data_IF_058754559262
#
_entry.id   IF_058754559262
#
_cell.length_a   1.000
_cell.length_b   1.000
_cell.length_c   1.000
_cell.angle_alpha   90.00
_cell.angle_beta   90.00
_cell.angle_gamma   90.00
#
_symmetry.space_group_name_H-M   'P 1'
#
loop_
_entity.id
_entity.type
_entity.pdbx_description
1 polymer ?
#
# COMPACT_ATOMS: atom_id res chain seq x y z
N UNK A 1 1.70 11.17 3.09
CA UNK A 1 3.33 10.84 2.88
C UNK A 1 3.82 10.83 1.50
N UNK A 2 3.09 10.72 0.50
CA UNK A 2 4.34 10.92 -0.59
C UNK A 2 4.38 12.20 -0.97
N UNK A 3 3.45 13.33 -0.83
CA UNK A 3 3.62 14.30 -1.18
C UNK A 3 5.29 14.96 -0.28
N UNK A 4 5.24 14.41 1.09
CA UNK A 4 6.02 14.80 2.37
C UNK A 4 7.98 13.95 1.48
N UNK A 5 7.73 12.83 0.94
CA UNK A 5 8.57 12.02 -0.11
C UNK A 5 9.20 13.00 -1.09
N UNK A 6 8.23 13.62 -1.41
CA UNK A 6 8.30 14.65 -3.03
C UNK A 6 9.46 15.62 -2.54
N UNK A 7 9.46 16.29 -1.73
CA UNK A 7 10.73 17.41 -1.06
C UNK A 7 11.37 16.50 -0.07
N UNK A 8 11.93 15.16 -0.23
CA UNK A 8 12.56 14.85 0.56
C UNK A 8 12.79 14.48 2.08
N UNK A 9 11.58 15.25 2.43
CA UNK A 9 11.04 15.22 3.88
C UNK A 9 10.95 13.29 4.67
N UNK A 10 10.78 12.99 5.24
CA UNK A 10 10.13 11.81 5.90
C UNK A 10 8.88 11.55 5.97
N UNK A 11 8.51 10.13 5.26
CA UNK A 11 6.88 10.01 5.16
C UNK A 11 6.08 10.26 6.39
N UNK A 12 6.67 9.67 7.43
CA UNK A 12 6.03 10.21 8.97
C UNK A 12 6.13 11.21 9.78
N UNK A 13 6.75 12.84 8.54
CA UNK A 13 6.98 14.11 8.91
C UNK A 13 5.77 14.72 10.16
N UNK A 14 5.74 14.79 11.10
CA UNK A 14 4.24 15.87 11.77
C UNK A 14 5.15 17.25 11.90
N UNK A 15 6.17 17.98 11.25
CA UNK A 15 6.15 19.09 11.49
C UNK A 15 5.61 19.91 10.73
N UNK A 16 4.72 21.07 11.08
CA UNK A 16 3.91 21.98 10.66
C UNK A 16 4.52 22.58 9.16
N UNK A 17 5.78 23.34 9.20
CA UNK A 17 6.43 23.53 7.76
C UNK A 17 6.34 22.31 7.38
N UNK A 18 6.76 21.65 7.06
CA UNK A 18 6.88 20.43 6.42
C UNK A 18 5.50 19.68 5.37
N UNK A 19 4.45 19.53 7.02
CA UNK A 19 2.88 19.75 6.17
C UNK A 19 2.58 20.34 5.61
N UNK A 20 2.70 21.86 5.95
CA UNK A 20 2.19 23.14 5.26
C UNK A 20 2.28 22.95 3.55
N UNK A 21 4.14 22.29 3.14
CA UNK A 21 4.49 22.41 1.88
C UNK A 21 3.65 21.11 1.28
N UNK A 22 3.16 20.22 2.15
CA UNK A 22 2.65 18.86 1.36
C UNK A 22 1.04 19.44 1.22
N UNK A 23 0.55 20.28 1.79
CA UNK A 23 -0.99 20.77 1.93
C UNK A 23 -0.52 21.74 0.43
N UNK A 24 0.24 22.42 0.08
CA UNK A 24 0.41 23.46 -0.88
C UNK A 24 0.12 22.20 -2.38
N UNK A 25 1.48 21.10 -2.21
CA UNK A 25 1.46 20.53 -3.52
C UNK A 25 0.01 19.89 -3.57
N UNK A 26 -0.46 19.43 -2.76
CA UNK A 26 -2.00 18.64 -2.77
C UNK A 26 -2.86 19.03 -3.54
N UNK A 27 -3.18 20.81 -3.04
CA UNK A 27 -3.87 21.62 -3.97
C UNK A 27 -3.41 22.06 -4.91
N UNK A 28 -2.17 21.71 -5.51
CA UNK A 28 -1.99 22.14 -6.70
C UNK A 28 -2.00 20.54 -7.47
N UNK A 29 -1.94 19.92 -7.20
CA UNK A 29 -2.86 18.62 -7.95
C UNK A 29 -3.97 18.76 -7.85
N UNK A 30 -4.90 19.13 -6.60
CA UNK A 30 -6.54 18.75 -7.29
C UNK A 30 -7.33 18.99 -8.29
N UNK A 31 -7.10 20.01 -9.00
CA UNK A 31 -7.48 20.16 -10.62
C UNK A 31 -7.62 18.51 -11.26
N UNK A 32 -6.25 18.44 -11.31
CA UNK A 32 -5.71 17.43 -11.74
C UNK A 32 -6.47 15.90 -11.97
N UNK A 33 -6.70 15.88 -10.45
CA UNK A 33 -7.93 14.80 -9.62
C UNK A 33 -8.75 14.44 -10.19
N UNK A 34 -8.90 12.82 -11.22
CA UNK A 34 -9.80 12.21 -11.62
C UNK A 34 -11.12 11.82 -10.19
N UNK A 35 -9.94 11.33 -9.27
CA UNK A 35 -11.17 10.87 -7.49
C UNK A 35 -9.82 10.58 -6.95
N UNK A 36 -10.61 10.90 -5.35
CA UNK A 36 -9.51 10.11 -4.48
C UNK A 36 -10.46 9.11 -3.74
N UNK A 37 -10.01 7.95 -4.06
CA UNK A 37 -10.74 6.65 -3.63
C UNK A 37 -9.50 5.38 -3.54
N UNK A 38 -10.09 4.73 -2.73
CA UNK A 38 -9.04 3.33 -2.76
C UNK A 38 -9.63 2.65 -3.83
N UNK A 39 -10.54 2.60 -4.40
CA UNK A 39 -11.43 1.78 -5.84
C UNK A 39 -10.95 2.64 -7.19
N UNK A 40 -9.54 2.47 -7.22
CA UNK A 40 -9.01 3.01 -8.54
C UNK A 40 -8.78 2.14 -9.58
N UNK A 41 -9.47 0.95 -9.16
CA UNK A 41 -8.77 -0.17 -10.82
C UNK A 41 -10.65 -0.08 -11.95
N UNK A 42 -11.56 0.57 -11.59
CA UNK A 42 -11.98 0.42 -12.62
C UNK A 42 -11.72 1.64 -13.85
N UNK A 43 -11.69 3.21 -12.79
CA UNK A 43 -10.94 4.20 -14.31
C UNK A 43 -10.21 4.17 -14.59
N UNK A 44 -9.21 3.12 -14.08
CA UNK A 44 -7.70 2.84 -14.93
C UNK A 44 -7.77 2.05 -15.70
N UNK A 45 -8.81 0.87 -15.69
CA UNK A 45 -9.31 0.13 -16.73
C UNK A 45 -10.06 0.45 -17.63
N UNK A 46 -11.12 1.48 -17.58
CA UNK A 46 -11.96 2.25 -18.03
C UNK A 46 -11.29 3.17 -19.33
N UNK A 47 -9.88 3.76 -18.72
CA UNK A 47 -9.21 5.09 -19.64
C UNK A 47 -9.88 6.82 -18.62
N UNK A 48 -10.35 5.95 -18.03
CA UNK A 48 -11.03 7.25 -17.16
C UNK A 48 -10.14 8.47 -16.77
N UNK A 49 -8.60 7.35 -16.07
CA UNK A 49 -7.61 7.73 -15.21
C UNK A 49 -6.50 6.99 -16.28
N UNK A 50 -5.10 7.98 -16.06
CA UNK A 50 -3.77 7.83 -16.72
C UNK A 50 -2.97 7.52 -15.80
N UNK A 51 -3.32 7.48 -14.35
CA UNK A 51 -2.03 7.13 -13.50
C UNK A 51 -2.72 7.20 -12.02
N UNK A 52 -2.48 6.45 -11.34
CA UNK A 52 -2.85 6.18 -9.72
C UNK A 52 -1.78 5.78 -8.92
N UNK A 53 -2.07 6.05 -7.82
CA UNK A 53 -1.12 5.67 -6.48
C UNK A 53 -2.38 4.26 -6.04
N UNK A 54 -1.40 3.43 -6.39
CA UNK A 54 -2.13 1.92 -5.73
C UNK A 54 -1.07 1.02 -5.08
N UNK A 55 -2.02 -0.01 -4.23
CA UNK A 55 -0.90 -1.43 -4.07
C UNK A 55 -0.57 -1.91 -4.49
N UNK A 56 0.63 -2.57 -4.49
CA UNK A 56 1.27 -3.54 -5.00
C UNK A 56 0.70 -4.31 -5.84
N UNK A 57 0.13 -5.38 -4.81
CA UNK A 57 -0.74 -6.11 -5.23
C UNK A 57 -1.95 -6.01 -6.71
N UNK A 58 -3.00 -5.00 -6.56
CA UNK A 58 -3.32 -4.33 -7.46
C UNK A 58 -2.68 -4.02 -8.75
N UNK A 59 -1.46 -3.14 -8.24
CA UNK A 59 -0.75 -3.15 -9.40
C UNK A 59 -0.14 -3.99 -10.55
N UNK A 60 0.21 -5.02 -9.89
CA UNK A 60 0.75 -6.57 -10.75
C UNK A 60 -0.39 -7.17 -11.03
N UNK A 61 -1.51 -6.80 -10.55
CA UNK A 61 -2.65 -7.45 -11.37
C UNK A 61 -3.45 -6.43 -12.35
N UNK A 62 -3.50 -5.03 -12.10
CA UNK A 62 -3.52 -4.46 -13.63
C UNK A 62 -2.16 -4.51 -14.75
N UNK A 63 -0.96 -4.56 -14.55
CA UNK A 63 0.05 -5.43 -15.33
C UNK A 63 -0.15 -6.14 -15.80
N UNK A 64 -0.88 -6.96 -15.38
CA UNK A 64 -0.96 -8.55 -15.69
C UNK A 64 -2.17 -8.66 -16.78
N UNK A 65 -3.11 -7.69 -16.51
CA UNK A 65 -4.75 -7.87 -17.00
C UNK A 65 -4.54 -6.90 -18.12
N UNK A 66 -3.50 -6.18 -18.29
CA UNK A 66 -3.15 -4.82 -19.23
C UNK A 66 -1.91 -4.69 -19.34
N UNK A 67 -1.10 -5.15 -20.07
CA UNK A 67 0.59 -4.83 -20.29
C UNK A 67 0.95 -3.97 -20.06
N UNK A 68 0.20 -2.77 -20.80
CA UNK A 68 0.46 -1.30 -21.11
C UNK A 68 0.84 -0.98 -19.62
N UNK A 69 -0.43 -1.20 -18.39
CA UNK A 69 -0.54 -0.71 -17.53
C UNK A 69 0.84 -1.04 -16.91
N UNK A 70 2.32 0.17 -16.78
CA UNK A 70 3.59 -0.29 -15.40
C UNK A 70 3.27 0.13 -13.95
N UNK A 71 3.90 -1.22 -13.09
CA UNK A 71 4.05 -0.47 -11.95
C UNK A 71 5.58 -0.13 -11.57
N UNK A 72 5.31 1.41 -11.06
CA UNK A 72 7.13 2.03 -10.59
C UNK A 72 6.78 2.48 -9.00
N UNK A 73 7.92 2.07 -8.68
CA UNK A 73 8.31 2.62 -7.29
C UNK A 73 9.07 3.71 -7.60
N UNK A 74 8.15 4.90 -6.58
CA UNK A 74 8.83 6.49 -6.56
C UNK A 74 10.08 6.42 -6.28
N UNK A 75 10.80 7.42 -6.73
CA UNK A 75 12.93 7.15 -6.87
C UNK A 75 12.67 8.24 -5.24
N UNK A 76 11.66 8.93 -5.40
CA UNK A 76 12.00 9.79 -3.89
C UNK A 76 11.58 8.71 -2.37
N UNK A 77 10.96 7.62 -2.78
CA UNK A 77 10.71 6.43 -2.10
C UNK A 77 9.08 6.68 -1.54
N UNK A 78 8.30 6.53 -0.54
CA UNK A 78 7.20 6.14 -0.33
C UNK A 78 6.21 5.63 0.73
N UNK A 79 5.34 4.64 0.52
CA UNK A 79 5.05 3.46 1.44
C UNK A 79 5.47 2.17 1.64
N UNK A 80 6.32 1.61 2.67
CA UNK A 80 6.06 0.42 2.51
C UNK A 80 5.20 -0.03 3.63
N UNK A 81 4.72 -1.24 3.19
CA UNK A 81 2.98 -1.41 4.27
C UNK A 81 2.93 -2.76 4.49
N UNK A 82 2.13 -3.72 5.38
CA UNK A 82 2.30 -5.18 5.18
C UNK A 82 0.78 -4.80 6.62
N UNK A 83 -0.01 -5.74 5.97
CA UNK A 83 -1.52 -6.44 6.69
C UNK A 83 -1.15 -7.28 7.78
N UNK A 84 -1.82 -7.32 9.10
CA UNK A 84 -1.43 -8.51 9.92
C UNK A 84 -2.99 -9.06 10.29
N UNK A 85 -3.23 -10.03 10.66
CA UNK A 85 -4.36 -10.54 11.55
C UNK A 85 -4.30 -10.28 12.88
N UNK A 86 -5.64 -9.60 13.33
CA UNK A 86 -5.82 -9.62 14.96
C UNK A 86 -6.69 -10.02 15.93
N UNK A 87 -6.78 -10.57 17.00
CA UNK A 87 -7.99 -11.01 17.64
C UNK A 87 -8.29 -9.72 18.19
N UNK A 88 -9.31 -9.16 18.19
CA UNK A 88 -9.62 -8.18 19.17
C UNK A 88 -9.46 -8.78 21.02
N UNK A 89 -9.59 -7.77 21.53
CA UNK A 89 -9.23 -7.84 22.96
C UNK A 89 -10.48 -8.55 23.55
N UNK A 90 -11.97 -8.00 23.22
CA UNK A 90 -13.13 -8.12 23.31
C UNK A 90 -13.76 -9.36 22.35
N UNK A 91 -13.07 -9.83 21.73
CA UNK A 91 -13.72 -10.58 20.71
C UNK A 91 -14.51 -11.94 21.84
N UNK A 92 -15.55 -12.34 20.88
CA UNK A 92 -16.79 -12.86 21.48
C UNK A 92 -16.24 -14.67 21.99
N UNK A 93 -15.45 -15.29 21.00
CA UNK A 93 -15.10 -16.35 20.48
C UNK A 93 -13.59 -16.36 20.29
N UNK A 94 -12.42 -15.87 21.27
CA UNK A 94 -11.30 -16.10 21.01
C UNK A 94 -10.65 -17.33 20.48
N UNK A 95 -11.17 -18.07 21.00
CA UNK A 95 -10.68 -20.11 20.79
C UNK A 95 -10.62 -20.05 19.15
N UNK A 96 -12.30 -19.56 18.70
CA UNK A 96 -12.29 -19.63 17.37
C UNK A 96 -11.19 -18.86 16.77
N UNK A 97 -11.00 -17.54 16.76
CA UNK A 97 -10.39 -16.58 16.34
C UNK A 97 -8.46 -17.28 15.99
N UNK A 98 -8.41 -17.81 17.43
CA UNK A 98 -7.25 -18.40 17.38
C UNK A 98 -7.07 -19.69 16.61
N UNK A 99 -7.84 -20.66 16.19
CA UNK A 99 -8.66 -21.52 15.47
C UNK A 99 -8.27 -21.18 13.73
N UNK A 100 -8.68 -20.06 13.84
CA UNK A 100 -8.98 -19.68 12.35
C UNK A 100 -7.57 -19.06 11.63
N UNK A 101 -6.66 -18.05 12.75
CA UNK A 101 -5.34 -18.08 12.43
C UNK A 101 -4.48 -19.25 12.50
N UNK A 102 -4.14 -20.26 13.24
CA UNK A 102 -3.53 -21.28 13.15
C UNK A 102 -3.74 -22.00 11.74
N UNK A 103 -4.97 -21.85 11.36
CA UNK A 103 -5.39 -22.25 9.87
C UNK A 103 -4.84 -21.54 8.66
N UNK A 104 -5.16 -20.18 8.62
CA UNK A 104 -5.10 -19.41 7.92
C UNK A 104 -2.84 -18.91 7.34
N UNK A 105 -2.31 -19.61 8.95
CA UNK A 105 -1.05 -19.09 9.06
C UNK A 105 0.03 -20.38 8.77
N UNK A 106 -1.16 -21.41 8.41
CA UNK A 106 -0.39 -23.04 7.80
C UNK A 106 -0.20 -22.56 6.91
N UNK A 107 1.46 -22.96 6.31
CA UNK A 107 1.98 -22.17 4.80
C UNK A 107 1.62 -23.21 3.71
N UNK A 108 0.88 -24.67 3.92
CA UNK A 108 0.37 -24.57 2.48
C UNK A 108 -1.23 -24.33 2.69
N UNK A 109 -1.58 -23.69 3.41
CA UNK A 109 -3.48 -23.22 3.09
C UNK A 109 -2.93 -21.43 2.60
N UNK A 110 -1.82 -21.01 3.40
CA UNK A 110 -0.84 -19.81 3.37
C UNK A 110 -1.06 -19.17 1.77
N UNK A 111 0.07 -20.26 0.99
CA UNK A 111 0.07 -20.15 -0.08
C UNK A 111 -1.09 -20.05 -1.16
N UNK A 112 -2.32 -20.76 -0.88
CA UNK A 112 -3.46 -20.57 -1.68
C UNK A 112 -3.77 -19.24 -2.02
N UNK A 113 -3.99 -18.39 -0.08
CA UNK A 113 -4.36 -17.13 -0.28
C UNK A 113 -3.35 -16.59 -1.19
N UNK A 114 -2.33 -16.35 -0.96
CA UNK A 114 -1.23 -15.59 -1.80
C UNK A 114 -1.15 -15.79 -3.31
N UNK A 115 -1.87 -16.99 -3.92
CA UNK A 115 -1.88 -16.72 -4.93
C UNK A 115 -2.98 -16.80 -5.66
N UNK A 116 -4.23 -16.81 -5.00
CA UNK A 116 -5.51 -15.40 -5.14
C UNK A 116 -5.54 -13.94 -5.13
N UNK A 117 -4.59 -13.53 -4.18
CA UNK A 117 -4.82 -12.12 -3.62
C UNK A 117 -3.83 -11.35 -4.50
N UNK A 118 -2.49 -12.10 -5.06
CA UNK A 118 -1.62 -11.69 -5.39
C UNK A 118 -0.57 -10.87 -4.32
N UNK A 119 -0.86 -10.61 -2.84
CA UNK A 119 0.07 -10.10 -2.65
C UNK A 119 1.23 -10.92 -2.21
N UNK A 120 2.83 -10.07 -1.98
CA UNK A 120 4.06 -10.94 -1.68
C UNK A 120 3.86 -11.11 0.05
N UNK A 121 4.48 -13.10 -0.12
CA UNK A 121 4.52 -13.20 1.57
C UNK A 121 6.02 -12.85 2.21
N UNK A 122 5.90 -12.40 3.63
CA UNK A 122 6.59 -12.13 4.47
C UNK A 122 7.11 -13.61 5.40
N UNK A 123 6.58 -14.25 5.23
CA UNK A 123 6.99 -15.50 5.55
C UNK A 123 7.85 -16.44 4.90
N UNK A 124 8.96 -16.75 5.15
CA UNK A 124 9.70 -17.58 4.09
C UNK A 124 9.25 -18.95 3.82
N UNK A 125 8.69 -19.68 4.71
CA UNK A 125 8.06 -20.96 4.31
C UNK A 125 7.20 -21.12 3.41
N UNK A 126 6.44 -19.59 3.91
CA UNK A 126 5.10 -19.64 2.05
C UNK A 126 6.12 -19.62 0.73
N UNK A 127 7.20 -18.32 1.30
CA UNK A 127 7.97 -18.36 -0.31
C UNK A 127 8.55 -19.51 -0.64
N UNK A 128 8.76 -20.47 -0.06
CA UNK A 128 9.65 -21.69 -0.33
C UNK A 128 8.69 -22.76 -1.19
N UNK A 129 7.16 -22.20 -0.73
CA UNK A 129 6.28 -23.39 -1.87
C UNK A 129 5.28 -22.35 -3.07
N UNK A 130 5.51 -21.42 -3.08
CA UNK A 130 5.24 -20.12 -4.23
C UNK A 130 5.64 -20.68 -5.55
N UNK A 131 5.40 -20.43 -6.47
CA UNK A 131 5.61 -20.63 -7.84
C UNK A 131 6.73 -19.99 -8.32
N UNK A 132 7.84 -20.25 -9.05
CA UNK A 132 8.87 -19.45 -9.35
C UNK A 132 8.34 -18.21 -10.64
N UNK A 133 7.55 -18.04 -10.95
CA UNK A 133 6.78 -17.22 -11.78
C UNK A 133 6.08 -16.20 -10.75
N UNK A 134 5.84 -16.27 -9.45
CA UNK A 134 5.38 -15.24 -8.46
C UNK A 134 6.60 -14.93 -7.90
N UNK A 135 7.61 -15.13 -7.44
CA UNK A 135 8.74 -15.12 -6.90
C UNK A 135 9.75 -14.28 -7.59
N UNK A 136 10.05 -14.35 -8.92
CA UNK A 136 10.58 -13.70 -10.20
C UNK A 136 9.74 -12.37 -10.65
N UNK A 137 8.37 -12.47 -9.91
CA UNK A 137 7.67 -10.71 -10.54
C UNK A 137 8.52 -9.68 -9.99
N UNK A 138 8.80 -8.88 -10.51
CA UNK A 138 9.70 -7.52 -9.91
C UNK A 138 8.80 -6.61 -9.50
N UNK A 139 7.56 -6.90 -9.50
CA UNK A 139 6.47 -5.57 -8.99
C UNK A 139 6.53 -6.31 -7.63
N UNK A 140 6.13 -7.98 -7.45
CA UNK A 140 5.99 -8.46 -6.38
C UNK A 140 7.13 -8.50 -5.75
N UNK A 141 8.01 -8.76 -5.90
CA UNK A 141 9.24 -8.91 -5.36
C UNK A 141 10.44 -8.39 -5.68
N UNK A 142 10.24 -6.80 -5.68
CA UNK A 142 11.57 -5.94 -6.06
C UNK A 142 12.71 -6.02 -5.99
N UNK A 143 14.01 -5.52 -6.43
CA UNK A 143 15.63 -5.67 -5.64
C UNK A 143 14.97 -4.93 -4.71
N UNK A 144 15.79 -5.42 -3.60
CA UNK A 144 15.60 -4.66 -2.09
C UNK A 144 16.38 -3.47 -2.22
N UNK A 145 16.89 -2.99 -3.15
CA UNK A 145 17.49 -1.41 -3.61
C UNK A 145 16.11 -0.21 -3.42
N UNK A 146 15.15 -1.03 -4.00
CA UNK A 146 14.41 -0.10 -4.59
C UNK A 146 13.24 -0.04 -2.91
N UNK A 147 13.54 -0.80 -2.09
CA UNK A 147 12.53 -0.56 -0.95
C UNK A 147 13.35 0.44 -0.17
N UNK A 148 14.70 0.60 -0.11
CA UNK A 148 15.50 0.78 0.80
C UNK A 148 14.85 2.68 1.33
N UNK A 149 14.23 3.50 -0.18
CA UNK A 149 13.51 4.95 0.55
C UNK A 149 12.49 4.93 0.83
N UNK A 150 11.91 3.52 0.86
CA UNK A 150 10.21 3.36 1.36
C UNK A 150 9.92 3.14 3.06
N UNK A 151 9.22 3.84 3.21
CA UNK A 151 8.80 3.77 5.18
C UNK A 151 7.64 3.48 5.17
N UNK A 152 7.49 2.93 6.42
CA UNK A 152 6.20 2.09 6.85
C UNK A 152 6.03 3.57 7.96
N UNK A 153 4.50 3.46 7.52
CA UNK A 153 3.17 4.35 8.66
C UNK A 153 3.95 3.71 9.88
N UNK A 154 4.00 5.24 10.32
CA UNK A 154 4.23 5.37 12.13
C UNK A 154 2.80 5.77 12.51
N UNK A 155 2.67 4.90 13.65
CA UNK A 155 1.17 5.06 14.49
C UNK A 155 1.23 6.28 14.46
N UNK A 156 1.90 6.82 15.19
CA UNK A 156 2.03 8.69 15.21
C UNK A 156 1.47 9.64 14.23
N UNK A 157 1.86 8.65 13.23
CA UNK A 157 1.18 9.89 11.53
C UNK A 157 0.04 9.28 11.91
N UNK A 158 -0.45 8.09 11.70
CA UNK A 158 -1.59 7.55 11.34
C UNK A 158 -2.69 7.91 12.32
N UNK A 159 -2.43 8.28 13.37
CA UNK A 159 -3.33 8.66 14.35
C UNK A 159 -3.50 10.60 14.46
N UNK A 160 -2.48 11.17 13.75
CA UNK A 160 -1.92 12.35 13.58
C UNK A 160 -3.45 13.61 13.61
N UNK A 161 -3.86 14.15 14.73
CA UNK A 161 -5.27 14.73 14.03
C UNK A 161 -4.34 16.12 13.15
N UNK A 162 -3.79 16.50 13.06
CA UNK A 162 -2.95 17.38 12.27
C UNK A 162 -3.30 17.34 10.44
N UNK A 163 -2.44 16.02 10.40
CA UNK A 163 -2.58 15.20 9.26
C UNK A 163 -4.33 14.88 8.83
N UNK A 164 -5.00 14.43 9.46
CA UNK A 164 -6.21 14.22 9.66
C UNK A 164 -7.06 14.96 8.68
N UNK A 165 -7.02 16.49 9.76
CA UNK A 165 -7.49 17.62 9.03
C UNK A 165 -6.65 18.38 7.82
N UNK A 166 -5.50 18.13 7.47
CA UNK A 166 -5.10 18.99 6.52
C UNK A 166 -5.97 17.86 5.32
N UNK A 167 -5.75 16.23 5.74
CA UNK A 167 -6.90 15.67 4.17
C UNK A 167 -7.75 15.94 4.42
N UNK A 168 -8.54 16.36 5.13
CA UNK A 168 -10.30 16.84 5.15
C UNK A 168 -10.22 18.22 4.37
N UNK A 169 -9.20 18.86 4.51
CA UNK A 169 -8.62 20.50 3.83
C UNK A 169 -9.00 20.19 2.14
N UNK A 170 -8.18 19.08 2.24
CA UNK A 170 -7.37 19.04 1.27
C UNK A 170 -8.64 17.95 0.03
N UNK A 171 -9.17 16.98 0.62
CA UNK A 171 -10.70 16.66 0.54
C UNK A 171 -11.67 17.84 -0.10
N UNK A 172 -12.23 18.44 0.53
CA UNK A 172 -13.15 19.93 0.55
C UNK A 172 -12.80 20.68 -0.54
N UNK A 173 -11.51 21.19 -0.75
CA UNK A 173 -10.83 21.94 -1.93
C UNK A 173 -11.47 22.17 -3.16
#
# INVERSE_FOLDING_TARGET
GNALKYYGYSFNSLKQDELAKAEELLLKVKPHLFAVSSDYQPGMRAGDAWMTMCWTNDGAQLHRDIPEIAYVLGKEGGEIWTDFYAIPKDAPNKPAGYALLNYLMNPKVAVKEHLANGAPSTDARVNALLPKEVLDNPILYPAADLLKPLEFGAAATLTDPGRAELMARFKSA
#
